data_IF_763244442553
#
_entry.id   IF_763244442553
#
_cell.length_a   1.000
_cell.length_b   1.000
_cell.length_c   1.000
_cell.angle_alpha   90.00
_cell.angle_beta   90.00
_cell.angle_gamma   90.00
#
_symmetry.space_group_name_H-M   'P 1'
#
loop_
_entity.id
_entity.type
_entity.pdbx_description
1 polymer ?
#
# COMPACT_ATOMS: atom_id res chain seq x y z
N UNK A 1 -17.01 38.22 42.85
CA UNK A 1 -16.21 38.51 42.18
C UNK A 1 -17.09 39.20 41.19
N UNK A 2 -16.73 39.91 40.81
CA UNK A 2 -17.87 41.17 39.51
C UNK A 2 -17.65 40.55 38.22
N UNK A 3 -18.66 39.74 37.40
CA UNK A 3 -18.75 39.77 36.23
C UNK A 3 -18.61 41.42 35.30
N UNK A 4 -18.02 41.67 34.76
CA UNK A 4 -18.46 42.96 33.35
C UNK A 4 -18.35 42.41 32.35
N UNK A 5 -19.30 42.47 31.31
CA UNK A 5 -19.74 43.29 30.13
C UNK A 5 -19.07 44.43 29.73
N UNK A 6 -18.42 44.50 28.30
CA UNK A 6 -18.26 45.28 27.44
C UNK A 6 -18.70 45.06 26.13
N UNK A 7 -19.54 45.80 25.75
CA UNK A 7 -20.53 46.25 24.72
C UNK A 7 -20.30 47.15 23.99
N UNK A 8 -19.64 47.58 22.79
CA UNK A 8 -19.71 49.01 21.96
C UNK A 8 -19.31 48.85 20.81
N UNK A 9 -19.92 49.53 19.85
CA UNK A 9 -20.29 49.39 18.75
C UNK A 9 -19.32 49.66 17.43
N UNK A 10 -19.52 49.30 16.35
CA UNK A 10 -19.27 50.59 14.90
C UNK A 10 -18.23 50.85 14.25
N UNK A 11 -17.06 51.34 13.88
CA UNK A 11 -17.31 52.11 12.20
C UNK A 11 -16.69 50.91 11.09
N UNK A 12 -17.33 50.80 10.10
CA UNK A 12 -17.42 50.30 8.58
C UNK A 12 -16.35 51.56 7.78
N UNK A 13 -15.12 51.22 7.10
CA UNK A 13 -14.96 52.31 6.07
C UNK A 13 -14.65 50.96 4.94
N UNK A 14 -14.65 51.99 3.64
CA UNK A 14 -14.94 50.61 2.50
C UNK A 14 -13.27 50.67 2.20
N UNK A 15 -13.32 49.39 1.52
CA UNK A 15 -11.60 48.84 0.56
C UNK A 15 -12.32 49.35 -0.58
N UNK A 16 -10.34 49.68 -1.52
CA UNK A 16 -11.48 50.07 -3.18
C UNK A 16 -11.09 48.77 -3.75
N UNK A 17 -12.18 48.86 -4.85
CA UNK A 17 -11.88 47.80 -5.79
C UNK A 17 -11.25 47.52 -6.90
N UNK A 18 -10.16 46.77 -6.91
CA UNK A 18 -8.99 46.94 -8.28
C UNK A 18 -9.57 45.77 -9.53
N UNK A 19 -10.44 46.37 -10.30
CA UNK A 19 -10.41 45.71 -11.05
C UNK A 19 -8.79 45.34 -12.48
N UNK A 20 -9.01 43.91 -12.35
CA UNK A 20 -8.01 43.35 -13.43
C UNK A 20 -8.63 42.90 -15.25
N UNK A 21 -7.71 43.56 -16.14
CA UNK A 21 -8.52 43.32 -17.69
C UNK A 21 -7.86 42.08 -18.18
N UNK A 22 -8.34 41.08 -18.78
CA UNK A 22 -7.62 39.68 -19.16
C UNK A 22 -6.69 40.30 -20.29
N UNK A 23 -5.22 39.97 -20.51
CA UNK A 23 -4.84 39.66 -22.06
C UNK A 23 -3.61 39.03 -22.32
N UNK A 24 -3.28 38.32 -23.04
CA UNK A 24 -2.33 37.24 -23.08
C UNK A 24 -2.01 36.27 -22.67
N UNK A 25 -2.18 35.10 -23.59
CA UNK A 25 -1.43 33.79 -23.69
C UNK A 25 0.01 34.38 -24.72
N UNK A 26 0.64 33.09 -23.69
CA UNK A 26 1.92 32.74 -24.58
C UNK A 26 2.79 31.42 -24.04
N UNK A 27 2.82 30.80 -24.41
CA UNK A 27 3.92 29.40 -23.92
C UNK A 27 4.69 29.39 -23.20
N UNK A 28 4.85 28.55 -22.12
CA UNK A 28 6.04 28.67 -21.68
C UNK A 28 6.45 27.03 -21.99
N UNK A 29 6.93 26.14 -21.98
CA UNK A 29 7.84 24.83 -21.92
C UNK A 29 8.04 24.56 -21.09
N UNK A 30 7.94 23.26 -20.68
CA UNK A 30 7.54 22.54 -19.50
C UNK A 30 9.82 22.21 -19.62
N UNK A 31 10.62 23.17 -18.83
CA UNK A 31 11.63 22.63 -18.30
C UNK A 31 11.56 21.67 -16.79
N UNK A 32 12.32 20.83 -17.29
CA UNK A 32 12.20 19.69 -16.26
C UNK A 32 13.87 20.14 -15.36
N UNK A 33 12.65 20.60 -14.17
CA UNK A 33 13.71 20.84 -12.85
C UNK A 33 14.09 20.09 -11.95
N UNK A 34 15.23 19.45 -11.81
CA UNK A 34 15.43 18.86 -10.65
C UNK A 34 15.58 19.54 -9.31
N UNK A 35 14.06 18.60 -8.72
CA UNK A 35 14.12 19.31 -7.73
C UNK A 35 15.33 18.82 -6.31
N UNK A 36 15.95 19.89 -6.18
CA UNK A 36 17.04 19.47 -5.29
C UNK A 36 16.12 19.96 -3.61
N UNK A 37 15.75 19.00 -3.19
CA UNK A 37 15.34 19.23 -1.58
C UNK A 37 16.35 20.09 -0.85
N UNK A 38 16.02 21.69 -0.33
CA UNK A 38 17.23 22.30 -0.25
C UNK A 38 16.25 21.92 1.21
N UNK A 39 17.69 21.77 2.27
CA UNK A 39 17.39 21.64 3.85
C UNK A 39 19.06 22.30 3.83
N UNK A 40 18.70 23.28 4.84
CA UNK A 40 20.38 23.95 5.03
C UNK A 40 21.66 24.01 4.21
N UNK A 41 21.70 24.28 2.82
CA UNK A 41 22.71 24.66 2.00
C UNK A 41 24.06 23.37 1.94
N UNK A 42 23.52 22.13 1.90
CA UNK A 42 24.25 21.07 1.76
C UNK A 42 23.55 20.48 0.74
N UNK A 43 23.74 20.08 -0.44
CA UNK A 43 22.86 19.44 -1.44
C UNK A 43 23.20 17.55 -0.90
N UNK A 44 22.24 17.19 -0.78
CA UNK A 44 22.26 15.75 -0.05
C UNK A 44 22.38 15.00 -1.28
N UNK A 45 22.49 13.60 -1.28
CA UNK A 45 22.73 12.69 -2.54
C UNK A 45 20.87 11.94 -2.32
N UNK A 46 21.04 12.06 -3.88
CA UNK A 46 19.72 11.54 -4.01
C UNK A 46 19.58 10.30 -4.63
N UNK A 47 18.91 9.26 -4.47
CA UNK A 47 18.91 7.59 -4.85
C UNK A 47 19.32 7.58 -6.41
N UNK A 48 20.13 7.22 -6.85
CA UNK A 48 19.99 7.11 -8.85
C UNK A 48 20.35 5.52 -9.17
N UNK A 49 19.59 5.08 -9.55
CA UNK A 49 19.35 3.65 -10.57
C UNK A 49 20.89 3.32 -11.82
N UNK A 50 21.08 4.55 -11.67
CA UNK A 50 22.76 4.75 -12.41
C UNK A 50 23.66 3.99 -11.85
N UNK A 51 23.24 4.49 -10.32
CA UNK A 51 24.44 4.60 -9.14
C UNK A 51 24.88 2.70 -8.65
N UNK A 52 23.97 1.74 -9.38
CA UNK A 52 23.68 0.63 -8.85
C UNK A 52 24.89 -0.47 -8.83
N UNK A 53 25.11 -0.68 -7.66
CA UNK A 53 26.33 -1.81 -7.81
C UNK A 53 25.70 -2.84 -7.34
N UNK A 54 26.07 -4.04 -8.51
CA UNK A 54 25.71 -5.46 -8.63
C UNK A 54 26.81 -6.70 -8.13
N UNK A 55 26.13 -7.39 -7.72
CA UNK A 55 26.96 -8.67 -6.72
C UNK A 55 26.14 -9.79 -7.35
N UNK A 56 26.87 -10.53 -8.57
CA UNK A 56 26.20 -11.87 -8.86
C UNK A 56 26.09 -13.05 -7.90
N UNK A 57 25.64 -14.02 -7.56
CA UNK A 57 25.81 -14.87 -6.70
C UNK A 57 26.71 -15.70 -7.36
N UNK A 58 27.43 -16.33 -6.41
CA UNK A 58 28.11 -17.30 -7.20
C UNK A 58 27.86 -18.69 -7.30
N UNK A 59 28.71 -19.17 -8.75
CA UNK A 59 28.26 -20.47 -9.47
C UNK A 59 28.22 -21.65 -8.17
N UNK A 60 28.83 -21.36 -7.52
CA UNK A 60 28.45 -22.44 -6.04
C UNK A 60 26.94 -22.15 -5.11
N UNK A 61 26.53 -21.47 -5.12
CA UNK A 61 25.23 -20.68 -4.63
C UNK A 61 23.91 -21.92 -4.68
N UNK A 62 23.65 -22.32 -3.44
CA UNK A 62 22.31 -23.55 -3.38
C UNK A 62 21.21 -22.44 -2.12
N UNK A 63 20.03 -22.86 -2.87
CA UNK A 63 18.97 -22.51 -1.84
C UNK A 63 19.32 -23.16 -0.55
N UNK A 64 19.10 -22.24 0.36
CA UNK A 64 19.19 -23.17 1.41
C UNK A 64 17.64 -23.94 1.76
N UNK A 65 17.28 -25.18 2.26
CA UNK A 65 16.64 -25.72 2.87
C UNK A 65 15.24 -24.96 3.56
N UNK A 66 14.53 -25.43 2.88
CA UNK A 66 13.31 -24.45 3.51
C UNK A 66 13.15 -22.68 3.64
N UNK A 67 13.91 -22.61 2.09
CA UNK A 67 14.15 -21.28 1.95
C UNK A 67 13.92 -20.99 0.44
N UNK A 68 13.26 -21.96 -0.32
CA UNK A 68 13.10 -22.50 -1.34
C UNK A 68 11.80 -21.16 -1.88
N UNK A 69 11.16 -20.80 -1.31
CA UNK A 69 10.14 -19.90 -1.84
C UNK A 69 11.02 -18.47 -1.66
N UNK A 70 11.86 -18.30 -1.09
CA UNK A 70 12.44 -16.78 -1.25
C UNK A 70 13.16 -16.34 -2.41
N UNK A 71 13.82 -15.03 -2.85
CA UNK A 71 14.01 -14.38 -3.59
C UNK A 71 15.75 -14.77 -3.70
N UNK A 72 16.41 -14.86 -4.47
CA UNK A 72 17.80 -15.26 -4.49
C UNK A 72 18.58 -13.74 -3.77
N UNK A 73 17.98 -12.38 -4.37
CA UNK A 73 18.80 -11.78 -4.37
C UNK A 73 17.77 -10.30 -3.58
N UNK A 74 18.30 -9.24 -3.21
CA UNK A 74 18.01 -8.40 -2.45
C UNK A 74 18.37 -6.67 -3.06
N UNK A 75 17.95 -6.28 -3.15
CA UNK A 75 18.17 -4.74 -2.99
C UNK A 75 18.36 -3.58 -1.46
N UNK A 76 19.48 -3.05 -1.69
CA UNK A 76 19.83 -2.32 -0.39
C UNK A 76 19.98 -0.77 -0.65
N UNK A 77 19.78 0.10 0.08
CA UNK A 77 19.81 1.66 -0.09
C UNK A 77 20.18 1.93 1.45
N UNK A 78 21.51 2.64 2.13
CA UNK A 78 21.40 2.82 2.74
C UNK A 78 21.14 4.78 3.09
N UNK A 79 21.03 5.26 3.89
CA UNK A 79 20.80 6.43 3.78
C UNK A 79 21.48 7.07 5.37
N UNK A 80 21.77 8.20 5.20
CA UNK A 80 22.24 8.85 6.48
C UNK A 80 21.97 10.64 6.31
N UNK A 81 21.87 11.16 7.20
CA UNK A 81 21.54 12.27 7.54
C UNK A 81 22.91 13.39 6.84
N UNK A 82 23.73 12.79 6.77
CA UNK A 82 24.99 13.95 6.49
C UNK A 82 25.34 13.72 4.89
N UNK A 83 24.99 12.45 4.21
CA UNK A 83 24.96 12.23 3.16
C UNK A 83 23.92 12.29 2.10
N UNK A 84 22.67 11.76 2.73
CA UNK A 84 21.49 11.31 1.85
C UNK A 84 21.58 9.78 1.74
N UNK A 85 20.80 9.40 0.63
CA UNK A 85 20.92 7.86 -0.28
C UNK A 85 22.31 7.41 -0.52
N UNK A 86 22.68 6.17 -0.08
CA UNK A 86 24.14 6.19 -0.44
C UNK A 86 23.21 5.36 -1.55
N UNK A 87 24.89 4.70 -1.98
CA UNK A 87 24.77 3.71 -3.42
C UNK A 87 23.83 2.31 -2.89
N UNK A 88 22.98 2.17 -4.45
CA UNK A 88 22.47 1.71 -4.31
C UNK A 88 22.91 0.04 -4.64
N UNK A 89 22.49 -1.16 -4.17
CA UNK A 89 22.91 -2.37 -3.98
C UNK A 89 22.19 -3.67 -4.28
N UNK A 90 22.34 -4.24 -5.21
CA UNK A 90 21.76 -5.47 -5.36
C UNK A 90 22.66 -6.89 -5.64
N UNK A 91 22.45 -7.37 -4.56
CA UNK A 91 23.34 -8.98 -4.06
C UNK A 91 22.45 -9.80 -3.95
N UNK A 92 23.51 -11.10 -3.10
CA UNK A 92 22.68 -12.15 -2.84
C UNK A 92 21.85 -11.77 -1.70
N UNK A 93 20.41 -12.34 -1.55
CA UNK A 93 19.68 -12.90 -0.46
C UNK A 93 20.66 -12.97 1.03
N UNK A 94 20.27 -11.90 2.03
CA UNK A 94 21.20 -11.76 3.45
C UNK A 94 20.72 -11.57 4.54
N UNK A 95 21.47 -11.54 5.53
CA UNK A 95 20.60 -11.16 6.71
C UNK A 95 21.46 -9.38 7.09
N UNK A 96 20.49 -8.93 7.77
CA UNK A 96 20.80 -7.40 7.85
C UNK A 96 21.49 -7.39 8.99
N UNK A 97 22.84 -6.66 8.83
CA UNK A 97 23.26 -6.17 10.58
C UNK A 97 23.22 -5.05 10.93
N UNK A 98 23.16 -4.53 11.59
CA UNK A 98 22.96 -3.04 12.41
C UNK A 98 22.84 -3.04 14.12
N UNK A 99 23.11 -1.64 14.79
CA UNK A 99 23.09 -1.62 16.31
C UNK A 99 22.31 -2.22 16.92
N UNK A 100 22.59 -2.97 17.85
CA UNK A 100 21.02 -3.03 18.78
C UNK A 100 20.52 -2.47 19.36
N UNK A 101 20.96 -1.07 19.88
CA UNK A 101 20.32 0.38 19.82
C UNK A 101 19.56 0.74 18.77
N UNK A 102 19.67 0.37 17.69
CA UNK A 102 19.10 1.04 16.65
C UNK A 102 17.08 1.17 16.85
N UNK A 103 16.93 2.43 16.21
CA UNK A 103 15.49 2.90 16.86
C UNK A 103 14.17 1.94 16.04
N UNK A 104 14.35 1.32 15.18
CA UNK A 104 13.82 -0.38 14.36
C UNK A 104 13.55 -1.07 15.91
N UNK A 105 14.30 -1.52 16.63
CA UNK A 105 14.18 -2.47 17.19
C UNK A 105 13.76 -1.96 18.69
N UNK A 106 14.25 -0.92 19.48
CA UNK A 106 13.70 -0.37 20.49
C UNK A 106 12.17 0.24 20.16
N UNK A 107 11.56 1.23 19.01
CA UNK A 107 10.57 1.62 19.12
C UNK A 107 9.69 1.87 17.53
N UNK A 108 10.07 0.64 17.31
CA UNK A 108 9.40 0.17 15.58
C UNK A 108 9.42 1.31 14.77
N UNK A 109 10.22 1.54 14.66
CA UNK A 109 10.75 2.92 13.21
C UNK A 109 10.74 2.07 12.35
N UNK A 110 9.60 1.89 11.57
CA UNK A 110 9.67 1.18 10.46
C UNK A 110 8.52 0.97 9.47
N UNK A 111 8.66 1.08 8.12
CA UNK A 111 7.44 1.06 7.56
C UNK A 111 7.94 0.37 6.40
N UNK A 112 6.66 -0.39 5.53
CA UNK A 112 6.70 -1.25 4.49
C UNK A 112 5.83 -1.22 3.47
N UNK A 113 6.12 -1.72 2.23
CA UNK A 113 5.29 -2.08 1.04
C UNK A 113 5.01 -3.23 0.57
N UNK A 114 3.35 -3.32 -0.28
CA UNK A 114 3.58 -4.91 -0.45
C UNK A 114 2.91 -4.70 -1.93
N UNK A 115 3.44 -5.51 -2.71
CA UNK A 115 3.40 -5.20 -4.04
C UNK A 115 3.35 -6.71 -4.90
N UNK A 116 3.13 -7.08 -5.56
CA UNK A 116 3.27 -8.38 -6.93
C UNK A 116 3.72 -8.29 -8.04
N UNK A 117 4.42 -8.82 -8.49
CA UNK A 117 5.11 -9.06 -9.43
C UNK A 117 4.39 -10.79 -10.37
N UNK A 118 3.76 -10.20 -11.55
CA UNK A 118 2.99 -11.61 -12.11
C UNK A 118 4.05 -11.81 -13.28
N UNK A 119 3.71 -13.39 -13.79
CA UNK A 119 4.72 -13.73 -15.48
C UNK A 119 2.74 -13.38 -16.32
N UNK A 120 3.27 -12.94 -16.90
CA UNK A 120 1.77 -13.00 -18.45
C UNK A 120 2.04 -14.09 -18.88
N UNK A 121 1.31 -14.29 -20.06
CA UNK A 121 1.08 -15.34 -21.00
C UNK A 121 1.86 -15.47 -21.89
N UNK A 122 2.81 -14.10 -22.21
CA UNK A 122 3.64 -13.95 -23.28
C UNK A 122 5.24 -14.46 -22.45
N UNK A 123 4.95 -14.34 -21.34
CA UNK A 123 6.10 -14.06 -20.72
C UNK A 123 7.06 -13.22 -19.69
N UNK A 124 6.33 -11.84 -20.07
CA UNK A 124 6.55 -10.86 -19.86
C UNK A 124 6.46 -10.63 -18.14
N UNK A 125 7.26 -9.51 -17.40
CA UNK A 125 7.04 -9.50 -16.10
C UNK A 125 6.29 -8.29 -15.71
N UNK A 126 5.21 -7.98 -15.17
CA UNK A 126 4.37 -7.70 -14.68
C UNK A 126 4.01 -6.67 -13.31
N UNK A 127 4.63 -5.39 -13.40
CA UNK A 127 3.89 -4.91 -11.68
C UNK A 127 2.61 -3.98 -12.19
N UNK A 128 1.99 -4.04 -10.81
CA UNK A 128 0.25 -3.13 -10.78
C UNK A 128 1.03 -2.02 -9.93
N UNK A 129 0.61 -1.12 -10.66
CA UNK A 129 0.36 0.58 -10.23
C UNK A 129 1.30 1.06 -8.95
N UNK A 130 2.89 0.60 -9.19
CA UNK A 130 3.85 0.54 -8.45
C UNK A 130 4.25 2.27 -8.02
N UNK A 131 3.77 2.82 -8.55
CA UNK A 131 3.99 4.66 -8.13
C UNK A 131 3.00 4.86 -7.32
N UNK A 132 2.10 4.05 -6.86
CA UNK A 132 0.80 4.30 -6.14
C UNK A 132 1.61 3.70 -4.91
N UNK A 133 2.53 2.57 -4.65
CA UNK A 133 2.73 2.24 -3.71
C UNK A 133 3.67 2.82 -3.11
N UNK A 134 4.70 3.28 -4.36
CA UNK A 134 6.24 4.31 -3.58
C UNK A 134 5.06 5.43 -2.92
N UNK A 135 4.50 6.35 -3.47
CA UNK A 135 3.78 7.14 -3.24
C UNK A 135 2.93 7.16 -1.55
N UNK A 136 2.48 5.87 -1.20
CA UNK A 136 2.45 5.39 -0.01
C UNK A 136 3.15 5.26 1.37
N UNK A 137 4.64 4.88 0.42
CA UNK A 137 5.92 4.03 1.12
C UNK A 137 6.46 5.56 1.72
N UNK A 138 6.41 6.14 1.04
CA UNK A 138 7.01 7.81 0.91
C UNK A 138 6.08 8.69 2.78
N UNK A 139 4.63 8.50 2.07
CA UNK A 139 4.16 8.71 3.08
C UNK A 139 4.29 8.26 4.28
N UNK A 140 4.46 7.16 4.54
CA UNK A 140 4.39 6.50 5.58
C UNK A 140 5.66 6.64 6.09
N UNK A 141 7.07 6.93 5.31
CA UNK A 141 8.12 7.33 5.63
C UNK A 141 8.44 8.39 6.60
N UNK A 142 7.98 9.34 5.99
CA UNK A 142 7.38 10.87 6.25
C UNK A 142 6.85 10.73 7.65
N UNK A 143 5.40 9.69 7.99
CA UNK A 143 5.23 10.08 9.08
C UNK A 143 5.94 9.24 10.57
N UNK A 144 6.90 8.84 9.79
CA UNK A 144 8.47 8.17 11.07
C UNK A 144 9.19 9.09 10.81
N UNK A 145 9.38 10.06 10.43
CA UNK A 145 10.39 11.10 10.86
C UNK A 145 11.66 10.16 10.13
N UNK A 146 11.81 9.26 8.74
CA UNK A 146 12.58 8.68 7.97
C UNK A 146 12.72 9.40 6.93
N UNK A 147 13.55 9.59 5.99
CA UNK A 147 14.01 9.57 4.70
C UNK A 147 12.67 9.39 4.02
N UNK A 148 12.00 10.75 3.34
CA UNK A 148 10.88 10.51 2.45
C UNK A 148 11.35 10.70 1.23
N UNK A 149 12.18 11.33 0.59
CA UNK A 149 12.21 12.37 -0.56
C UNK A 149 13.69 11.37 -2.07
N UNK A 150 12.90 10.80 -2.53
CA UNK A 150 13.44 10.17 -3.49
C UNK A 150 12.54 9.98 -4.67
N UNK A 151 13.28 9.76 -6.20
CA UNK A 151 12.52 9.49 -7.46
C UNK A 151 11.72 8.32 -7.16
N UNK A 152 10.29 8.42 -8.17
CA UNK A 152 10.04 7.34 -7.73
C UNK A 152 10.39 6.71 -9.67
N UNK A 153 10.57 6.97 -10.17
CA UNK A 153 11.51 6.25 -11.44
C UNK A 153 12.63 6.09 -10.82
N UNK A 154 13.66 6.16 -10.41
CA UNK A 154 14.79 5.77 -9.85
C UNK A 154 14.47 4.55 -9.24
N UNK A 155 13.56 4.71 -8.60
CA UNK A 155 13.24 3.37 -6.97
C UNK A 155 12.78 2.61 -8.50
N UNK A 156 11.71 2.85 -9.37
CA UNK A 156 11.34 1.93 -10.18
C UNK A 156 12.02 1.30 -11.02
N UNK A 157 13.02 1.56 -11.50
CA UNK A 157 14.07 1.10 -12.22
C UNK A 157 14.81 0.02 -11.37
N UNK A 158 15.78 0.26 -10.16
CA UNK A 158 16.09 -0.50 -9.62
C UNK A 158 14.98 -1.96 -8.96
N UNK A 159 13.84 -1.69 -8.87
CA UNK A 159 13.02 -2.54 -8.53
C UNK A 159 13.10 -3.32 -9.84
N UNK A 160 12.72 -2.67 -11.07
CA UNK A 160 12.80 -3.70 -12.31
C UNK A 160 13.70 -4.75 -12.42
N UNK A 161 15.72 -3.76 -11.97
CA UNK A 161 16.27 -5.12 -12.03
C UNK A 161 16.54 -6.15 -11.29
N UNK A 162 16.20 -5.90 -10.36
CA UNK A 162 16.08 -7.31 -8.85
C UNK A 162 15.09 -7.90 -9.43
N UNK A 163 13.27 -7.24 -10.16
CA UNK A 163 12.62 -7.83 -10.52
C UNK A 163 12.93 -9.16 -11.80
N UNK A 164 14.04 -8.48 -12.48
CA UNK A 164 14.09 -9.25 -13.67
C UNK A 164 15.25 -10.43 -13.41
N UNK A 165 15.98 -10.15 -12.23
CA UNK A 165 17.07 -11.14 -11.74
C UNK A 165 15.66 -12.27 -11.39
N UNK A 166 15.04 -11.80 -11.12
CA UNK A 166 13.78 -13.07 -10.04
C UNK A 166 13.37 -13.78 -11.09
N UNK A 167 13.45 -13.54 -12.36
CA UNK A 167 12.44 -13.83 -14.02
C UNK A 167 12.87 -14.98 -13.96
N UNK A 168 12.98 -16.16 -13.81
CA UNK A 168 13.23 -17.77 -14.14
C UNK A 168 11.92 -18.21 -12.79
N UNK A 169 11.86 -17.44 -11.45
CA UNK A 169 11.83 -17.80 -10.48
C UNK A 169 9.90 -17.54 -10.13
N UNK A 170 9.76 -16.60 -11.17
CA UNK A 170 8.15 -15.96 -11.13
C UNK A 170 7.02 -16.85 -11.60
N UNK A 171 6.36 -17.33 -11.18
CA UNK A 171 5.30 -17.98 -11.65
C UNK A 171 4.55 -17.84 -12.45
N UNK A 172 3.91 -18.54 -13.97
CA UNK A 172 2.99 -18.17 -15.04
C UNK A 172 1.33 -19.05 -14.93
N UNK A 173 1.59 -19.55 -13.36
CA UNK A 173 -0.10 -20.01 -13.32
C UNK A 173 -0.41 -18.98 -12.63
N UNK A 174 -2.84 -18.83 -12.61
CA UNK A 174 -3.34 -18.21 -11.84
C UNK A 174 -2.94 -18.34 -10.68
N UNK A 175 -3.20 -17.39 -10.27
CA UNK A 175 -3.02 -16.79 -8.65
C UNK A 175 -1.89 -16.77 -7.89
N UNK A 176 -0.78 -17.64 -8.44
CA UNK A 176 0.70 -17.16 -8.46
C UNK A 176 1.41 -15.85 -8.84
N UNK A 177 2.52 -15.28 -7.85
CA UNK A 177 2.99 -14.10 -7.92
C UNK A 177 4.10 -14.30 -7.44
N UNK A 178 5.45 -13.70 -7.72
CA UNK A 178 6.55 -13.17 -6.75
C UNK A 178 6.15 -11.84 -6.17
N UNK A 179 5.68 -11.90 -5.01
CA UNK A 179 5.45 -10.94 -3.94
C UNK A 179 6.77 -10.45 -3.40
N UNK A 180 6.46 -8.83 -3.71
CA UNK A 180 7.62 -7.54 -3.12
C UNK A 180 7.32 -7.15 -1.83
N UNK A 181 8.19 -7.09 -1.27
CA UNK A 181 8.64 -6.14 0.41
C UNK A 181 9.74 -5.26 0.46
N UNK A 182 8.63 -4.05 0.01
CA UNK A 182 9.63 -2.96 0.41
C UNK A 182 10.19 -2.51 1.47
N UNK A 183 11.00 -2.15 2.59
CA UNK A 183 11.27 -2.07 4.00
C UNK A 183 12.31 -0.65 4.42
N UNK A 184 11.74 0.26 4.95
CA UNK A 184 12.33 1.00 5.42
C UNK A 184 12.33 1.12 7.09
N UNK A 185 13.58 1.30 7.32
CA UNK A 185 13.92 1.54 9.05
C UNK A 185 14.85 2.07 9.31
N UNK A 186 14.87 2.40 10.24
CA UNK A 186 15.91 3.37 11.26
C UNK A 186 16.85 2.38 11.54
N UNK A 187 18.06 2.76 11.59
CA UNK A 187 19.15 1.88 11.80
C UNK A 187 20.39 2.80 12.97
N UNK A 188 19.92 4.09 13.28
CA UNK A 188 20.65 5.43 14.19
C UNK A 188 20.76 4.41 15.18
N UNK A 189 22.11 4.42 15.80
CA UNK A 189 22.45 4.13 17.32
C UNK A 189 22.30 5.29 18.11
N UNK A 190 21.21 5.04 19.29
CA UNK A 190 20.64 5.37 20.64
C UNK A 190 19.90 5.55 21.01
N UNK A 191 19.55 5.39 22.88
CA UNK A 191 18.24 5.34 23.29
C UNK A 191 17.42 6.77 22.68
N UNK A 192 16.21 6.60 23.55
CA UNK A 192 15.12 8.38 23.45
C UNK A 192 14.51 8.56 22.07
N UNK A 193 14.00 9.45 22.32
CA UNK A 193 13.14 10.15 21.05
C UNK A 193 14.22 11.71 20.63
N UNK A 194 15.14 11.19 19.72
CA UNK A 194 16.03 12.12 18.94
C UNK A 194 14.97 14.05 18.97
N UNK A 195 15.87 15.11 19.57
CA UNK A 195 15.45 16.60 19.57
C UNK A 195 14.82 16.85 18.14
N UNK A 196 15.18 16.42 17.11
CA UNK A 196 14.50 16.71 15.45
C UNK A 196 13.66 15.93 15.47
N UNK A 197 13.43 14.43 15.61
CA UNK A 197 12.58 13.79 15.46
C UNK A 197 12.57 12.94 14.34
N UNK A 198 13.86 13.23 13.90
CA UNK A 198 14.60 12.56 12.30
C UNK A 198 15.40 11.15 12.77
N UNK A 199 15.27 10.50 11.57
CA UNK A 199 16.41 9.29 11.78
C UNK A 199 17.87 9.86 11.15
N UNK A 200 18.59 9.25 11.70
CA UNK A 200 20.00 9.99 11.13
C UNK A 200 20.74 8.89 10.48
N UNK A 201 20.38 8.01 11.13
CA UNK A 201 20.61 6.73 9.88
C UNK A 201 19.73 5.87 9.16
N UNK A 202 19.33 5.20 8.39
CA UNK A 202 18.21 4.23 7.99
C UNK A 202 18.83 3.34 6.54
N UNK A 203 17.85 1.98 6.85
CA UNK A 203 17.82 1.58 5.75
C UNK A 203 16.72 1.07 4.82
N UNK A 204 17.10 1.12 3.28
CA UNK A 204 15.79 0.93 2.80
C UNK A 204 16.24 -0.61 1.84
N UNK A 205 15.51 -1.74 2.60
CA UNK A 205 15.85 -2.84 1.44
C UNK A 205 14.29 -3.64 0.94
N UNK A 206 14.76 -4.26 -0.40
CA UNK A 206 13.37 -4.82 -0.92
C UNK A 206 14.00 -6.33 -1.24
N UNK A 207 12.67 -7.19 -0.31
CA UNK A 207 13.22 -8.53 -0.83
C UNK A 207 11.70 -9.39 -1.63
N UNK A 208 12.06 -10.59 -2.22
CA UNK A 208 11.06 -11.11 -2.65
C UNK A 208 10.53 -11.97 -1.85
N UNK A 209 9.22 -12.84 -2.31
CA UNK A 209 8.97 -14.79 -2.21
C UNK A 209 8.18 -14.78 -3.31
N UNK A 210 8.66 -16.25 -3.40
CA UNK A 210 7.15 -16.63 -3.81
C UNK A 210 5.77 -16.61 -3.12
N UNK A 211 4.53 -16.46 -3.60
CA UNK A 211 3.37 -16.68 -3.49
C UNK A 211 3.08 -17.92 -4.41
N UNK A 212 2.66 -18.85 -3.84
CA UNK A 212 2.41 -20.00 -5.00
C UNK A 212 0.30 -19.75 -5.48
N UNK A 213 0.03 -19.39 -4.24
CA UNK A 213 -1.34 -18.83 -4.43
C UNK A 213 -2.47 -20.06 -3.35
N UNK A 214 -1.82 -21.34 -3.40
CA UNK A 214 -2.53 -21.73 -2.94
C UNK A 214 -3.08 -22.30 -1.35
N UNK A 215 -2.38 -21.32 -0.96
CA UNK A 215 -2.89 -21.42 0.77
C UNK A 215 -3.28 -20.48 1.93
N UNK A 216 -3.50 -18.69 1.10
CA UNK A 216 -3.90 -17.78 2.03
C UNK A 216 -5.30 -17.41 1.98
N UNK A 217 -5.64 -17.34 1.04
CA UNK A 217 -7.22 -16.96 1.12
C UNK A 217 -7.99 -17.83 0.03
N UNK A 218 -9.28 -18.45 -0.06
CA UNK A 218 -10.30 -19.15 -0.94
C UNK A 218 -10.49 -17.99 -2.31
N UNK A 219 -11.04 -18.40 -2.93
CA UNK A 219 -10.74 -17.60 -4.46
C UNK A 219 -12.55 -16.89 -3.67
N UNK A 220 -12.00 -15.26 -4.49
CA UNK A 220 -13.79 -14.70 -4.37
C UNK A 220 -14.79 -16.03 -5.22
N UNK A 221 -14.51 -16.90 -5.35
CA UNK A 221 -15.25 -18.19 -5.63
C UNK A 221 -15.66 -19.49 -4.38
N UNK A 222 -16.74 -19.37 -4.04
CA UNK A 222 -16.51 -20.03 -2.85
C UNK A 222 -17.60 -19.41 -1.34
N UNK A 223 -17.71 -20.06 -0.71
CA UNK A 223 -18.71 -19.57 0.51
C UNK A 223 -17.78 -18.38 1.42
N UNK A 224 -16.90 -17.89 0.78
CA UNK A 224 -16.15 -16.47 1.39
C UNK A 224 -15.33 -16.77 2.72
N UNK A 225 -14.91 -16.03 3.07
CA UNK A 225 -14.35 -15.82 4.57
C UNK A 225 -15.36 -15.58 5.81
N UNK A 226 -14.55 -16.41 6.81
CA UNK A 226 -15.31 -16.14 8.10
C UNK A 226 -14.77 -15.27 8.84
N UNK A 227 -14.96 -14.01 9.31
CA UNK A 227 -14.59 -12.93 10.04
C UNK A 227 -15.29 -12.95 11.49
N UNK A 228 -14.19 -12.50 12.23
CA UNK A 228 -14.59 -12.55 13.94
C UNK A 228 -14.47 -10.94 14.00
N UNK A 229 -15.72 -10.33 14.30
CA UNK A 229 -16.12 -8.83 14.70
C UNK A 229 -15.13 -8.31 16.06
N UNK A 230 -14.11 -7.96 15.95
CA UNK A 230 -13.30 -7.48 17.60
C UNK A 230 -13.91 -6.65 18.33
N UNK A 231 -14.47 -6.47 19.12
CA UNK A 231 -14.98 -5.55 20.33
C UNK A 231 -14.20 -5.33 21.03
N UNK A 232 -12.75 -6.11 21.55
CA UNK A 232 -12.09 -5.92 22.07
C UNK A 232 -10.73 -4.98 22.32
N UNK A 233 -10.31 -5.13 20.99
CA UNK A 233 -9.34 -4.28 20.58
C UNK A 233 -9.50 -3.36 19.23
N UNK A 234 -9.21 -1.97 19.10
CA UNK A 234 -9.42 -1.47 18.03
C UNK A 234 -7.60 -1.44 17.58
N UNK A 235 -8.14 -1.75 16.39
CA UNK A 235 -6.74 -1.67 15.18
C UNK A 235 -6.13 0.31 15.12
N UNK A 236 -6.49 1.11 15.02
CA UNK A 236 -6.25 2.41 14.98
C UNK A 236 -7.57 3.17 15.44
N UNK A 237 -7.08 4.87 15.71
CA UNK A 237 -7.92 5.52 16.24
C UNK A 237 -7.52 7.18 15.24
N UNK A 238 -8.65 7.92 15.33
CA UNK A 238 -8.42 9.12 14.73
C UNK A 238 -7.11 10.11 15.60
N UNK A 239 -6.46 10.63 14.36
CA UNK A 239 -5.29 11.34 14.49
C UNK A 239 -3.79 10.21 15.13
N UNK A 240 -4.02 9.12 15.23
CA UNK A 240 -3.13 7.81 14.97
C UNK A 240 -2.48 7.46 13.64
N UNK A 241 -1.99 6.69 13.71
CA UNK A 241 -1.01 5.75 12.23
C UNK A 241 -1.49 4.51 11.51
N UNK A 242 -2.86 4.85 11.45
CA UNK A 242 -3.65 4.00 10.96
C UNK A 242 -3.50 3.52 9.45
N UNK A 243 -3.73 5.21 8.44
CA UNK A 243 -3.81 5.47 7.37
C UNK A 243 -2.32 5.57 6.59
N UNK A 244 -1.26 4.71 7.80
CA UNK A 244 -0.02 4.74 7.17
C UNK A 244 0.48 3.33 7.25
N UNK A 245 1.60 2.56 6.62
CA UNK A 245 1.97 1.03 6.33
C UNK A 245 2.91 0.95 7.14
N UNK A 246 2.93 1.39 8.46
CA UNK A 246 4.00 0.94 9.93
C UNK A 246 4.30 -0.10 10.74
N UNK A 247 5.54 -0.86 10.71
CA UNK A 247 5.57 -1.73 11.35
C UNK A 247 4.36 -2.30 12.94
N UNK A 248 4.33 -0.91 13.31
CA UNK A 248 3.80 -0.66 14.67
C UNK A 248 2.08 -0.83 14.64
N UNK A 249 1.31 -1.08 13.55
CA UNK A 249 -0.05 -0.91 13.14
C UNK A 249 -0.21 -2.99 13.26
N UNK A 250 0.85 -3.37 12.60
CA UNK A 250 0.47 -4.73 12.81
C UNK A 250 1.56 -5.65 14.02
N UNK A 251 1.84 -5.14 14.95
CA UNK A 251 1.92 -5.89 15.62
C UNK A 251 1.10 -6.27 16.97
N UNK A 252 0.52 -5.15 17.17
CA UNK A 252 -1.00 -5.93 17.77
C UNK A 252 -2.14 -6.91 17.61
N UNK A 253 -1.83 -7.17 16.09
CA UNK A 253 -2.78 -7.78 15.35
C UNK A 253 -3.61 -9.56 15.73
N UNK A 254 -1.98 -9.82 16.37
CA UNK A 254 -2.67 -11.46 15.82
C UNK A 254 -2.92 -11.64 17.34
N UNK A 255 -3.18 -10.64 18.32
CA UNK A 255 -3.94 -11.11 19.76
C UNK A 255 -5.09 -11.01 19.74
N UNK A 256 -5.65 -10.84 18.78
CA UNK A 256 -7.05 -10.41 18.14
C UNK A 256 -7.91 -11.97 17.13
N UNK A 257 -6.97 -12.43 17.28
CA UNK A 257 -7.33 -13.53 15.81
C UNK A 257 -7.68 -14.74 16.51
N UNK A 258 -9.18 -14.87 16.80
CA UNK A 258 -9.86 -16.12 16.99
C UNK A 258 -9.55 -17.16 16.34
N UNK A 259 -9.88 -18.24 16.77
CA UNK A 259 -9.96 -19.71 16.14
C UNK A 259 -10.97 -19.92 15.56
N UNK A 260 -10.77 -20.59 13.77
CA UNK A 260 -12.12 -21.19 12.95
C UNK A 260 -12.03 -18.99 12.23
N UNK A 261 -11.85 -18.38 12.51
CA UNK A 261 -11.93 -17.67 11.33
C UNK A 261 -10.37 -17.39 10.96
N UNK A 262 -10.64 -16.27 9.74
CA UNK A 262 -9.72 -15.92 8.60
C UNK A 262 -9.00 -15.08 9.85
N UNK A 263 -9.20 -13.72 10.03
CA UNK A 263 -8.92 -13.13 10.60
C UNK A 263 -10.46 -11.78 11.25
N UNK A 264 -9.33 -11.10 11.88
CA UNK A 264 -10.46 -9.73 12.91
C UNK A 264 -11.19 -9.12 11.77
N UNK A 265 -12.68 -8.60 11.90
CA UNK A 265 -13.33 -7.44 11.47
C UNK A 265 -12.92 -6.36 12.44
N UNK A 266 -12.30 -5.08 12.58
CA UNK A 266 -12.07 -4.13 13.27
C UNK A 266 -13.27 -3.07 13.57
N UNK A 267 -13.70 -3.01 14.66
CA UNK A 267 -14.57 -2.20 14.98
C UNK A 267 -13.73 -0.91 15.57
N UNK A 268 -14.75 -0.05 16.02
CA UNK A 268 -13.95 1.01 16.50
C UNK A 268 -15.72 1.68 16.88
N UNK A 269 -15.30 2.78 18.21
CA UNK A 269 -16.32 3.63 18.50
C UNK A 269 -17.13 3.13 19.23
N UNK A 270 -18.34 3.82 19.60
CA UNK A 270 -19.37 3.17 20.45
C UNK A 270 -20.50 2.54 19.67
N UNK A 271 -20.43 2.64 18.12
CA UNK A 271 -21.82 2.11 17.15
C UNK A 271 -21.01 1.22 16.50
N UNK A 272 -20.13 0.81 16.87
CA UNK A 272 -19.04 -0.58 16.26
C UNK A 272 -19.12 0.39 14.66
N UNK A 273 -18.67 0.87 14.44
CA UNK A 273 -18.08 1.28 13.07
C UNK A 273 -17.11 0.13 12.38
N UNK A 274 -17.49 -0.08 11.29
CA UNK A 274 -16.35 -1.21 10.54
C UNK A 274 -15.36 -0.46 9.37
N UNK A 275 -14.09 -0.54 10.25
CA UNK A 275 -12.73 0.12 9.40
C UNK A 275 -12.41 -0.77 8.24
N UNK A 276 -11.30 -2.35 8.58
CA UNK A 276 -10.89 -2.96 7.84
C UNK A 276 -10.86 -4.40 8.04
N UNK A 277 -10.49 -5.17 7.97
CA UNK A 277 -10.55 -6.87 7.74
C UNK A 277 -9.17 -7.38 7.72
N UNK A 278 -8.99 -7.84 9.43
CA UNK A 278 -7.03 -7.90 9.40
C UNK A 278 -6.65 -6.71 8.47
N UNK A 279 -5.83 -6.86 7.32
CA UNK A 279 -4.97 -6.10 6.85
C UNK A 279 -5.53 -5.68 5.16
N UNK A 280 -7.22 -5.43 5.11
CA UNK A 280 -7.86 -5.21 3.61
C UNK A 280 -8.75 -4.61 4.23
N UNK A 281 -8.97 -3.15 3.21
CA UNK A 281 -10.17 -2.62 3.10
C UNK A 281 -11.43 -3.30 3.12
N UNK A 282 -12.53 -2.75 3.23
CA UNK A 282 -13.96 -3.76 3.43
C UNK A 282 -15.17 -2.93 2.21
N UNK A 283 -15.52 -3.48 2.11
CA UNK A 283 -16.79 -3.12 1.06
C UNK A 283 -18.03 -3.69 1.30
N UNK A 284 -19.41 -3.45 1.89
CA UNK A 284 -20.79 -4.18 1.57
C UNK A 284 -20.74 -3.50 0.11
N UNK A 285 -22.26 -4.51 -0.06
CA UNK A 285 -23.21 -4.41 -1.53
C UNK A 285 -24.59 -3.87 -1.18
N UNK A 286 -25.24 -2.85 -1.27
CA UNK A 286 -26.64 -2.85 -1.25
C UNK A 286 -27.31 -2.42 -2.22
N UNK A 287 -28.76 -2.63 -2.06
CA UNK A 287 -29.77 -2.56 -3.15
C UNK A 287 -30.53 -1.33 -2.59
N UNK A 288 -30.03 0.14 -3.29
CA UNK A 288 -31.19 0.97 -2.89
C UNK A 288 -32.34 1.15 -3.19
N UNK A 289 -33.03 2.00 -2.68
CA UNK A 289 -34.82 2.16 -3.06
C UNK A 289 -34.99 2.75 -4.56
N UNK A 290 -33.78 3.46 -4.95
CA UNK A 290 -33.61 3.90 -5.99
C UNK A 290 -33.17 3.12 -7.19
N UNK A 291 -33.28 2.07 -6.99
CA UNK A 291 -32.64 0.70 -8.10
C UNK A 291 -31.19 1.07 -8.13
N UNK A 292 -30.30 1.73 -7.53
CA UNK A 292 -29.05 1.55 -7.78
C UNK A 292 -28.28 0.36 -6.79
N UNK A 293 -27.32 -0.42 -7.34
CA UNK A 293 -26.64 -0.89 -6.75
C UNK A 293 -25.14 -0.27 -5.91
N UNK A 294 -25.55 0.12 -4.86
CA UNK A 294 -24.40 0.48 -3.77
C UNK A 294 -23.32 -0.07 -3.44
N UNK A 295 -21.66 0.31 -3.55
CA UNK A 295 -21.14 -0.36 -3.25
C UNK A 295 -20.46 0.93 -1.79
N UNK A 296 -20.34 0.34 -1.15
CA UNK A 296 -20.28 1.25 0.59
C UNK A 296 -18.90 0.80 0.85
N UNK A 297 -17.69 1.54 1.39
CA UNK A 297 -17.16 1.48 2.46
C UNK A 297 -16.22 2.82 3.60
N UNK A 298 -15.96 2.16 4.10
CA UNK A 298 -15.00 3.67 5.00
C UNK A 298 -14.18 4.35 4.43
N UNK A 299 -14.94 6.01 4.76
CA UNK A 299 -14.03 6.78 4.40
C UNK A 299 -13.02 7.13 4.48
N UNK A 300 -11.58 7.98 4.30
CA UNK A 300 -10.11 7.98 4.43
C UNK A 300 -10.09 9.08 5.55
N UNK A 301 -10.96 10.27 5.61
CA UNK A 301 -10.82 11.24 6.49
C UNK A 301 -10.47 11.10 8.18
N UNK A 302 -11.13 10.31 8.51
CA UNK A 302 -10.54 10.11 10.06
C UNK A 302 -9.44 9.70 10.01
N UNK A 303 -8.96 9.03 9.23
CA UNK A 303 -6.91 8.34 9.55
C UNK A 303 -6.58 7.12 9.83
N UNK A 304 -7.83 6.53 9.78
CA UNK A 304 -8.02 5.23 10.73
C UNK A 304 -7.86 3.91 9.74
N UNK A 305 -7.85 4.05 8.66
CA UNK A 305 -8.10 3.19 7.45
C UNK A 305 -7.17 3.51 6.65
N UNK A 306 -6.18 2.54 6.24
CA UNK A 306 -5.00 2.47 5.46
C UNK A 306 -5.51 2.26 3.66
N UNK A 307 -5.45 3.53 3.25
CA UNK A 307 -5.42 3.56 1.11
C UNK A 307 -5.18 2.50 0.68
N UNK A 308 -5.79 1.68 0.16
CA UNK A 308 -5.12 0.29 -0.39
C UNK A 308 -5.22 1.04 -1.93
N UNK A 309 -4.05 0.06 -2.56
CA UNK A 309 -4.31 0.51 -4.38
C UNK A 309 -5.14 -0.42 -4.66
N UNK A 310 -5.72 -1.55 -4.25
CA UNK A 310 -6.96 -2.18 -4.56
C UNK A 310 -8.16 -1.55 -3.95
N UNK A 311 -8.49 -0.86 -3.63
CA UNK A 311 -9.60 -0.25 -2.97
C UNK A 311 -9.67 0.72 -3.67
N UNK A 312 -9.08 2.16 -4.03
CA UNK A 312 -8.81 2.86 -5.18
C UNK A 312 -8.90 2.70 -6.43
N UNK A 313 -8.09 1.58 -6.89
CA UNK A 313 -9.00 1.07 -8.39
C UNK A 313 -10.13 0.18 -8.42
N UNK A 314 -10.58 -0.18 -7.45
CA UNK A 314 -12.10 -0.83 -7.75
C UNK A 314 -12.69 0.76 -7.95
N UNK A 315 -12.58 1.61 -6.85
CA UNK A 315 -13.69 2.93 -6.69
C UNK A 315 -13.36 3.35 -8.16
N UNK A 316 -11.77 3.73 -8.48
CA UNK A 316 -12.02 4.20 -9.99
C UNK A 316 -12.95 2.84 -10.92
N UNK A 317 -12.65 2.01 -11.12
CA UNK A 317 -13.53 1.25 -12.23
C UNK A 317 -15.04 1.79 -11.70
N UNK A 318 -15.20 1.73 -10.87
CA UNK A 318 -16.64 1.72 -10.61
C UNK A 318 -17.07 3.24 -10.99
N UNK A 319 -16.76 4.38 -10.57
CA UNK A 319 -17.06 5.39 -10.92
C UNK A 319 -16.80 5.82 -12.60
N UNK A 320 -15.67 5.50 -12.95
CA UNK A 320 -15.68 5.28 -14.82
C UNK A 320 -16.55 4.57 -15.75
N UNK A 321 -17.16 3.70 -14.80
CA UNK A 321 -18.42 2.79 -15.41
C UNK A 321 -19.45 3.89 -14.95
N UNK A 322 -20.16 4.11 -13.91
CA UNK A 322 -21.40 4.79 -13.41
C UNK A 322 -21.24 6.35 -14.25
N UNK A 323 -20.13 6.76 -14.55
CA UNK A 323 -20.08 8.30 -14.82
C UNK A 323 -20.07 8.26 -16.61
N UNK A 324 -20.22 7.13 -17.23
CA UNK A 324 -20.58 6.51 -18.65
C UNK A 324 -19.21 6.41 -18.85
N UNK A 325 -17.96 7.44 -18.77
CA UNK A 325 -16.97 7.51 -18.76
C UNK A 325 -15.79 6.33 -19.63
N UNK A 326 -15.95 5.16 -19.36
CA UNK A 326 -15.37 3.92 -19.41
C UNK A 326 -16.49 2.59 -19.40
N UNK A 327 -16.94 1.72 -20.00
CA UNK A 327 -17.34 0.31 -19.52
C UNK A 327 -16.90 -0.50 -18.70
N UNK A 328 -17.44 -1.12 -17.10
CA UNK A 328 -16.65 -1.83 -16.81
C UNK A 328 -15.64 -2.63 -17.04
N UNK A 329 -14.39 -3.27 -17.32
CA UNK A 329 -14.17 -4.16 -17.63
C UNK A 329 -13.98 -5.38 -18.46
N UNK A 330 -14.94 -5.77 -17.45
CA UNK A 330 -16.13 -7.41 -17.82
C UNK A 330 -17.29 -7.36 -17.72
N UNK A 331 -17.88 -7.75 -18.27
CA UNK A 331 -19.42 -7.72 -18.28
C UNK A 331 -19.90 -8.21 -17.76
N UNK A 332 -21.37 -8.06 -17.18
CA UNK A 332 -22.34 -7.91 -16.13
C UNK A 332 -22.03 -7.28 -14.57
N UNK A 333 -21.61 -6.20 -15.43
CA UNK A 333 -21.49 -5.55 -13.69
C UNK A 333 -22.51 -4.16 -13.75
N UNK A 334 -23.40 -4.36 -12.81
CA UNK A 334 -24.57 -3.86 -13.34
C UNK A 334 -24.84 -1.93 -13.89
N UNK A 335 -25.62 -1.50 -14.53
CA UNK A 335 -25.53 -0.12 -14.72
C UNK A 335 -25.52 1.20 -14.14
N UNK A 336 -26.36 0.86 -13.09
CA UNK A 336 -27.01 1.73 -12.19
C UNK A 336 -25.68 1.23 -10.93
N UNK A 337 -24.64 1.52 -10.94
CA UNK A 337 -24.17 1.65 -9.83
C UNK A 337 -23.50 2.84 -8.90
N UNK A 338 -23.25 3.00 -7.78
CA UNK A 338 -22.43 4.01 -7.05
C UNK A 338 -21.36 3.72 -6.28
N UNK A 339 -20.31 4.31 -5.57
CA UNK A 339 -19.82 4.00 -4.69
C UNK A 339 -19.85 5.28 -3.53
N UNK A 340 -20.32 4.61 -2.23
CA UNK A 340 -20.16 5.73 -1.31
C UNK A 340 -19.32 5.45 -0.44
N UNK A 341 -18.26 6.52 0.03
CA UNK A 341 -17.70 6.88 0.88
C UNK A 341 -17.70 7.00 2.35
N UNK A 342 -17.91 6.43 3.05
CA UNK A 342 -18.86 6.74 4.47
C UNK A 342 -18.69 5.79 5.78
N UNK A 343 -18.64 6.10 6.79
CA UNK A 343 -18.56 5.35 7.88
C UNK A 343 -20.63 4.34 7.74
N UNK A 344 -19.28 3.50 8.26
CA UNK A 344 -20.35 1.91 7.99
C UNK A 344 -20.61 1.14 9.58
N UNK A 345 -21.53 1.04 9.99
CA UNK A 345 -21.97 0.19 11.58
C UNK A 345 -22.15 -1.38 11.37
N UNK A 346 -21.58 -2.01 12.16
CA UNK A 346 -21.92 -3.54 12.23
C UNK A 346 -23.93 -3.67 12.57
N UNK A 347 -23.86 -2.46 13.25
CA UNK A 347 -25.74 -2.88 13.54
C UNK A 347 -26.35 -2.40 12.01
N UNK A 348 -25.86 -1.55 11.18
CA UNK A 348 -26.49 -1.43 9.56
C UNK A 348 -26.01 -2.74 8.80
N UNK A 349 -25.49 -3.19 8.80
CA UNK A 349 -24.82 -4.15 8.23
C UNK A 349 -25.87 -5.48 8.77
N UNK A 350 -26.39 -5.46 9.99
CA UNK A 350 -27.29 -6.79 10.83
C UNK A 350 -28.71 -6.04 10.63
N UNK A 351 -29.31 -4.86 10.41
CA UNK A 351 -30.03 -4.34 9.49
C UNK A 351 -30.81 -4.94 7.97
N UNK A 352 -29.62 -4.13 7.44
CA UNK A 352 -29.48 -4.72 5.76
C UNK A 352 -29.47 -6.32 5.62
N UNK A 353 -29.00 -6.90 6.59
CA UNK A 353 -29.04 -8.48 5.87
C UNK A 353 -30.77 -8.47 6.75
N UNK A 354 -31.39 -8.07 7.61
CA UNK A 354 -32.75 -8.43 7.76
C UNK A 354 -34.16 -7.98 7.17
N UNK A 355 -33.46 -6.70 6.61
CA UNK A 355 -34.44 -5.87 5.48
C UNK A 355 -34.02 -6.57 3.85
N UNK A 356 -33.06 -7.46 3.72
CA UNK A 356 -32.87 -7.81 2.59
C UNK A 356 -32.10 -6.48 1.52
N UNK A 357 -31.54 -5.86 1.66
CA UNK A 357 -30.98 -4.75 0.94
C UNK A 357 -29.33 -5.25 0.94
N UNK A 358 -28.73 -5.72 2.17
CA UNK A 358 -27.74 -6.06 2.03
C UNK A 358 -26.98 -7.57 0.96
N UNK A 359 -26.45 -7.05 -0.14
CA UNK A 359 -26.47 -8.34 -1.00
C UNK A 359 -25.25 -9.15 -1.69
N UNK A 360 -24.01 -8.35 -0.48
CA UNK A 360 -22.66 -8.77 -0.37
C UNK A 360 -21.92 -7.95 0.60
N UNK A 361 -20.86 -9.08 0.51
CA UNK A 361 -19.35 -7.96 0.94
C UNK A 361 -17.98 -8.59 0.88
N UNK A 362 -16.84 -7.90 0.65
CA UNK A 362 -16.06 -8.22 0.56
C UNK A 362 -15.06 -7.82 0.74
N UNK A 363 -13.63 -7.87 1.15
CA UNK A 363 -12.39 -8.00 1.41
C UNK A 363 -11.59 -7.40 0.44
N UNK A 364 -10.51 -5.88 0.18
CA UNK A 364 -9.46 -6.04 -1.01
C UNK A 364 -8.34 -5.55 0.00
N UNK A 365 -7.26 -5.92 -1.21
CA UNK A 365 -6.08 -5.72 -0.96
C UNK A 365 -5.02 -6.22 -1.75
N UNK A 366 -3.50 -6.01 -1.50
CA UNK A 366 -2.56 -6.84 -2.28
C UNK A 366 -2.92 -8.26 -2.39
N UNK A 367 -2.82 -8.86 -0.75
CA UNK A 367 -2.74 -10.06 -0.61
C UNK A 367 -3.87 -10.92 -0.83
N UNK A 368 -4.76 -10.31 -1.44
CA UNK A 368 -6.24 -11.58 -1.39
C UNK A 368 -6.54 -10.92 -3.17
N UNK A 369 -6.30 -9.58 -3.35
CA UNK A 369 -6.92 -9.03 -4.30
C UNK A 369 -8.44 -8.38 -3.95
N UNK A 370 -9.63 -9.39 -4.15
CA UNK A 370 -10.41 -9.28 -3.63
C UNK A 370 -11.08 -10.74 -3.42
N UNK A 371 -11.55 -10.88 -2.21
CA UNK A 371 -12.35 -11.80 -1.55
C UNK A 371 -13.50 -11.74 -1.18
N UNK A 372 -14.53 -13.00 -0.96
CA UNK A 372 -15.77 -12.66 -0.77
C UNK A 372 -15.86 -12.72 1.10
N UNK A 373 -16.40 -11.98 1.52
CA UNK A 373 -16.78 -12.20 2.96
C UNK A 373 -18.05 -12.90 3.16
N UNK A 374 -18.05 -14.06 4.25
CA UNK A 374 -19.00 -15.34 4.20
C UNK A 374 -20.12 -15.19 5.08
N UNK A 375 -18.86 -15.01 5.94
CA UNK A 375 -20.05 -15.31 7.59
C UNK A 375 -19.18 -14.04 8.93
N UNK A 376 -19.69 -13.63 9.36
CA UNK A 376 -19.70 -12.69 10.20
C UNK A 376 -20.23 -12.96 11.88
N UNK A 377 -19.48 -13.57 12.88
CA UNK A 377 -19.52 -13.60 14.04
C UNK A 377 -19.28 -12.15 15.11
N UNK A 378 -20.61 -11.64 15.49
CA UNK A 378 -20.37 -10.29 15.96
C UNK A 378 -21.53 -10.85 16.91
N UNK A 379 -21.10 -10.15 18.56
CA UNK A 379 -21.94 -10.15 19.76
C UNK A 379 -22.32 -11.49 19.88
N UNK A 380 -21.50 -12.48 19.59
CA UNK A 380 -21.90 -13.99 20.11
C UNK A 380 -22.64 -14.47 19.03
N UNK A 381 -23.42 -13.70 17.81
CA UNK A 381 -24.27 -14.04 16.77
C UNK A 381 -23.64 -14.64 15.44
N UNK A 382 -23.86 -15.29 14.85
CA UNK A 382 -23.14 -15.71 13.26
C UNK A 382 -24.31 -15.34 12.53
N UNK A 383 -23.46 -14.27 11.48
CA UNK A 383 -24.12 -14.01 10.34
C UNK A 383 -23.84 -14.04 8.89
N UNK A 384 -24.64 -14.86 8.55
CA UNK A 384 -24.26 -15.08 6.70
C UNK A 384 -24.48 -13.66 6.19
N UNK A 385 -23.61 -13.76 5.06
CA UNK A 385 -23.81 -13.05 3.91
C UNK A 385 -24.16 -13.48 2.68
N UNK A 386 -24.49 -12.81 2.06
CA UNK A 386 -25.25 -13.25 0.72
C UNK A 386 -24.15 -13.16 -0.22
N UNK A 387 -24.16 -14.12 -1.31
CA UNK A 387 -23.10 -14.09 -2.51
C UNK A 387 -23.49 -12.84 -3.29
N UNK A 388 -22.39 -12.10 -4.28
CA UNK A 388 -22.39 -11.36 -4.75
C UNK A 388 -21.79 -11.45 -6.08
N UNK A 389 -22.53 -11.60 -7.26
CA UNK A 389 -21.61 -11.72 -8.73
C UNK A 389 -20.45 -10.72 -8.83
N UNK A 390 -21.14 -9.78 -8.59
CA UNK A 390 -20.25 -8.28 -8.62
C UNK A 390 -19.22 -8.48 -8.19
N UNK A 391 -18.60 -9.48 -6.90
CA UNK A 391 -17.31 -9.36 -6.32
C UNK A 391 -16.31 -10.31 -7.24
N UNK A 392 -16.95 -11.23 -7.89
CA UNK A 392 -16.18 -12.07 -8.81
C UNK A 392 -15.54 -11.55 -9.69
N UNK A 393 -16.36 -10.34 -10.87
CA UNK A 393 -16.40 -9.16 -11.58
C UNK A 393 -15.05 -8.48 -11.40
N UNK A 394 -15.53 -8.03 -9.84
CA UNK A 394 -14.29 -6.97 -9.33
C UNK A 394 -13.05 -7.83 -9.13
N UNK A 395 -12.57 -9.06 -8.61
CA UNK A 395 -11.90 -9.90 -9.07
C UNK A 395 -10.89 -9.81 -10.60
N UNK A 396 -12.05 -10.06 -11.33
CA UNK A 396 -11.76 -10.90 -12.42
C UNK A 396 -10.60 -9.39 -13.20
N UNK A 397 -11.52 -8.54 -13.29
CA UNK A 397 -10.88 -7.14 -13.69
C UNK A 397 -9.68 -6.78 -13.00
N UNK A 398 -9.22 -6.86 -11.92
CA UNK A 398 -8.52 -6.59 -11.00
C UNK A 398 -7.19 -7.75 -11.86
N UNK A 399 -7.59 -8.98 -11.60
CA UNK A 399 -6.36 -9.94 -11.85
C UNK A 399 -6.18 -9.50 -13.37
N UNK A 400 -7.40 -9.41 -14.46
CA UNK A 400 -7.07 -9.55 -15.56
C UNK A 400 -6.03 -7.92 -15.91
N UNK A 401 -6.11 -6.79 -15.28
CA UNK A 401 -5.10 -6.21 -15.45
C UNK A 401 -3.70 -6.46 -14.90
N UNK A 402 -3.38 -6.79 -14.17
CA UNK A 402 -2.51 -7.29 -13.41
C UNK A 402 -1.64 -8.16 -14.50
N UNK A 403 -2.07 -8.81 -14.86
CA UNK A 403 -1.63 -9.98 -15.69
C UNK A 403 -1.62 -9.69 -17.12
N UNK A 404 -1.80 -7.83 -17.58
CA UNK A 404 -2.01 -7.81 -18.85
C UNK A 404 -3.08 -8.39 -19.61
N UNK A 405 -3.71 -8.93 -19.12
CA UNK A 405 -5.31 -9.91 -19.94
C UNK A 405 -6.27 -8.32 -20.40
N UNK A 406 -6.25 -7.49 -19.76
CA UNK A 406 -6.96 -6.16 -19.89
C UNK A 406 -5.76 -5.02 -20.02
N UNK A 407 -5.98 -4.34 -20.66
CA UNK A 407 -5.23 -3.56 -21.20
C UNK A 407 -5.86 -2.16 -20.68
N UNK A 408 -4.93 -1.35 -19.42
CA UNK A 408 -5.42 -0.59 -18.93
C UNK A 408 -4.05 0.68 -18.24
N UNK A 409 -3.86 1.49 -19.48
CA UNK A 409 -3.13 2.66 -19.39
C UNK A 409 -1.61 1.94 -18.83
N UNK A 410 -1.35 3.11 -17.84
CA UNK A 410 -0.23 2.64 -16.88
C UNK A 410 -0.41 1.47 -15.89
N UNK A 411 -1.26 0.87 -15.71
CA UNK A 411 -1.76 0.01 -14.50
C UNK A 411 -0.98 -0.99 -14.07
N UNK A 412 -0.22 -1.44 -15.36
CA UNK A 412 0.16 -2.89 -15.68
C UNK A 412 1.50 -2.41 -16.16
N UNK A 413 2.12 -1.95 -15.72
CA UNK A 413 3.78 -1.79 -15.76
C UNK A 413 4.36 -2.62 -16.62
N UNK A 414 5.36 -3.05 -17.65
CA UNK A 414 6.15 -4.17 -18.13
C UNK A 414 7.51 -3.71 -17.42
N UNK A 415 7.94 -4.98 -16.96
CA UNK A 415 9.19 -4.83 -16.31
C UNK A 415 10.52 -4.98 -17.72
N UNK A 416 11.20 -4.15 -17.79
CA UNK A 416 12.21 -4.13 -18.58
C UNK A 416 13.03 -5.18 -18.61
N UNK A 417 13.68 -6.05 -19.34
CA UNK A 417 14.49 -7.17 -19.69
C UNK A 417 16.21 -6.64 -19.08
N UNK A 418 16.60 -7.23 -18.36
CA UNK A 418 18.13 -6.89 -17.23
C UNK A 418 18.48 -8.02 -17.36
N UNK A 419 19.68 -8.36 -17.88
CA UNK A 419 20.56 -9.35 -17.59
C UNK A 419 21.93 -9.19 -16.49
N UNK A 420 21.81 -8.10 -16.16
CA UNK A 420 22.38 -8.28 -14.82
C UNK A 420 24.27 -7.54 -15.64
N UNK A 421 24.61 -6.30 -15.46
CA UNK A 421 25.77 -5.77 -16.40
C UNK A 421 26.67 -6.60 -16.15
N UNK A 422 27.51 -6.47 -16.89
CA UNK A 422 28.57 -7.00 -17.15
C UNK A 422 30.23 -6.26 -16.72
N UNK A 423 29.57 -5.24 -15.17
CA UNK A 423 30.81 -4.10 -14.71
C UNK A 423 30.51 -4.15 -13.02
N UNK A 424 31.25 -5.05 -12.67
CA UNK A 424 31.26 -4.76 -11.19
C UNK A 424 32.41 -5.28 -10.59
N UNK A 425 33.56 -5.90 -11.19
CA UNK A 425 34.92 -6.24 -10.30
C UNK A 425 35.47 -4.97 -10.10
N UNK A 426 35.03 -4.28 -9.05
CA UNK A 426 35.76 -2.93 -8.48
C UNK A 426 36.00 -3.75 -6.73
N UNK A 427 36.98 -3.36 -6.66
CA UNK A 427 38.17 -4.51 -5.51
C UNK A 427 37.41 -4.60 -4.21
N UNK A 428 37.13 -5.43 -4.07
CA UNK A 428 36.27 -6.00 -2.74
C UNK A 428 37.62 -5.81 -1.36
N UNK A 429 38.66 -5.41 -1.46
CA UNK A 429 38.83 -4.56 -0.56
C UNK A 429 39.20 -3.24 0.20
N UNK A 430 38.21 -3.02 0.49
CA UNK A 430 38.00 -1.73 1.68
C UNK A 430 36.15 -1.60 1.77
N UNK A 431 35.37 -2.47 1.99
CA UNK A 431 33.93 -1.73 2.40
C UNK A 431 33.41 -2.51 3.46
N UNK A 432 34.12 -3.10 4.26
CA UNK A 432 33.72 -3.76 5.57
C UNK A 432 33.09 -3.05 6.86
N UNK A 433 32.80 -1.76 6.31
CA UNK A 433 32.38 -0.42 7.37
C UNK A 433 30.86 -0.32 6.78
N UNK A 434 29.78 -0.81 6.48
CA UNK A 434 28.19 -0.50 6.74
C UNK A 434 27.70 -2.43 7.63
N UNK A 435 28.12 -2.16 8.60
CA UNK A 435 27.86 -3.73 9.32
C UNK A 435 27.13 -3.13 10.32
#
# INVERSE_FOLDING_TARGET
>A
MVVSRCLSSHVSSPAPSIRLIPSLVSSLRCNILTMTAKTNGHSVQTMRASDLYFQPLASSHQVAPGKESHGRYMLTIPWSKASGWGQPKIGPLGDLSFSPLSGVLQYAVTCFEGMKCYKSEAGDLRLFRPYKNFDRFKRSAGRLGLPSEWDNAELLDLLGKLVALEAPRVPQEDGANLYIRPTLLETSEGFGIKEDAYASDALMFIVTTLNLGQKLYPSAEGKGIRLDACTEYIRAWPGGTGSYKLGANYGTVSVAKKPGFAMSLWLHDKEDFISEAGGMNVFIIKQAQDGYTEFITMGLENGIVLPGVTRESIIQMLNEHADGKAPFPIEGMPKNVRVVERDLSMPEVVAGLEDGTLTGMFGCGTGVVVVSIGEIQYRGKLYTIPPNPAIKLLRDAVTGIQRGRIERGDWSYKVPVWEGGAEGEKDVESQQAYA
#
